data_IF_486571918379
#
_entry.id   IF_486571918379
#
_cell.length_a   1.000
_cell.length_b   1.000
_cell.length_c   1.000
_cell.angle_alpha   90.00
_cell.angle_beta   90.00
_cell.angle_gamma   90.00
#
_symmetry.space_group_name_H-M   'P 1'
#
loop_
_entity.id
_entity.type
_entity.pdbx_description
1 polymer ?
#
# COMPACT_ATOMS: atom_id res chain seq x y z
N UNK A 1 -25.84 18.88 -35.09
CA UNK A 1 -26.30 17.48 -35.20
C UNK A 1 -28.37 17.32 -34.79
N UNK A 2 -29.02 17.25 -35.64
CA UNK A 2 -30.69 17.31 -35.22
C UNK A 2 -31.02 17.12 -33.94
N UNK A 3 -32.40 17.05 -32.84
CA UNK A 3 -32.84 16.40 -32.14
C UNK A 3 -33.55 15.40 -33.18
N UNK A 4 -34.23 15.40 -33.90
CA UNK A 4 -34.87 14.69 -34.69
C UNK A 4 -33.82 13.22 -35.13
N UNK A 5 -33.17 13.49 -35.68
CA UNK A 5 -31.72 12.41 -36.36
C UNK A 5 -31.51 11.74 -34.74
N UNK A 6 -31.56 12.36 -33.91
CA UNK A 6 -30.98 11.06 -32.18
C UNK A 6 -31.82 10.39 -31.69
N UNK A 7 -33.25 11.54 -31.89
CA UNK A 7 -34.16 10.73 -31.86
C UNK A 7 -34.74 9.70 -32.51
N UNK A 8 -34.63 9.23 -33.84
CA UNK A 8 -34.87 8.15 -34.51
C UNK A 8 -33.60 7.16 -34.76
N UNK A 9 -32.48 7.64 -34.82
CA UNK A 9 -31.44 6.70 -34.45
C UNK A 9 -31.75 5.42 -32.78
N UNK A 10 -32.06 6.63 -31.64
CA UNK A 10 -32.44 6.01 -30.76
C UNK A 10 -33.97 4.94 -30.88
N UNK A 11 -34.55 5.24 -31.33
CA UNK A 11 -35.63 4.57 -31.95
C UNK A 11 -35.54 3.30 -32.24
N UNK A 12 -35.08 3.32 -33.26
CA UNK A 12 -33.99 2.33 -34.55
C UNK A 12 -33.51 1.46 -33.45
N UNK A 13 -32.35 1.89 -32.57
CA UNK A 13 -31.66 0.60 -32.17
C UNK A 13 -32.86 0.08 -30.74
N UNK A 14 -33.70 0.72 -30.28
CA UNK A 14 -34.40 0.30 -29.75
C UNK A 14 -35.33 -1.18 -30.28
N UNK A 15 -35.73 -0.70 -32.01
CA UNK A 15 -36.54 -1.89 -31.96
C UNK A 15 -35.54 -3.44 -32.67
N UNK A 16 -34.26 -2.66 -33.12
CA UNK A 16 -33.72 -3.34 -33.33
C UNK A 16 -33.08 -4.72 -32.26
N UNK A 17 -32.92 -4.51 -30.51
CA UNK A 17 -32.91 -4.87 -29.46
C UNK A 17 -33.81 -5.67 -29.06
N UNK A 18 -35.49 -5.14 -29.74
CA UNK A 18 -36.86 -5.90 -29.23
C UNK A 18 -36.64 -7.22 -30.67
N UNK A 19 -36.27 -7.26 -31.67
CA UNK A 19 -36.06 -8.02 -32.66
C UNK A 19 -35.54 -9.18 -32.75
N UNK A 20 -34.14 -8.77 -32.34
CA UNK A 20 -32.93 -10.14 -31.89
C UNK A 20 -32.69 -10.04 -30.37
N UNK A 21 -33.81 -10.41 -29.89
CA UNK A 21 -33.41 -10.43 -28.23
C UNK A 21 -32.71 -11.21 -27.77
N UNK A 22 -32.31 -12.25 -28.03
CA UNK A 22 -31.17 -13.78 -27.82
C UNK A 22 -29.81 -13.06 -28.13
N UNK A 23 -29.60 -12.54 -29.20
CA UNK A 23 -28.35 -11.84 -29.84
C UNK A 23 -27.71 -10.70 -28.81
N UNK A 24 -28.82 -9.60 -28.70
CA UNK A 24 -29.32 -8.65 -27.43
C UNK A 24 -28.64 -9.04 -26.08
N UNK A 25 -29.70 -10.07 -25.93
CA UNK A 25 -29.29 -10.43 -24.24
C UNK A 25 -27.69 -10.68 -24.12
N UNK A 26 -26.84 -11.99 -25.02
CA UNK A 26 -25.73 -12.43 -25.10
C UNK A 26 -24.94 -10.86 -24.93
N UNK A 27 -24.96 -10.04 -26.42
CA UNK A 27 -24.29 -8.70 -25.35
C UNK A 27 -24.09 -7.97 -24.65
N UNK A 28 -25.70 -7.96 -23.99
CA UNK A 28 -25.52 -7.10 -22.84
C UNK A 28 -24.92 -7.59 -21.96
N UNK A 29 -25.18 -9.58 -21.64
CA UNK A 29 -24.19 -10.05 -20.83
C UNK A 29 -23.08 -10.36 -20.52
N UNK A 30 -22.47 -10.08 -22.07
CA UNK A 30 -20.85 -9.70 -22.23
C UNK A 30 -20.54 -8.41 -21.81
N UNK A 31 -21.12 -8.00 -22.31
CA UNK A 31 -20.55 -6.17 -21.48
C UNK A 31 -20.58 -5.70 -20.01
N UNK A 32 -21.95 -6.46 -19.28
CA UNK A 32 -21.85 -6.74 -17.75
C UNK A 32 -20.95 -6.82 -17.02
N UNK A 33 -20.93 -8.66 -17.61
CA UNK A 33 -19.55 -9.02 -17.10
C UNK A 33 -17.99 -8.75 -17.25
N UNK A 34 -17.82 -8.19 -18.53
CA UNK A 34 -16.55 -7.07 -18.77
C UNK A 34 -16.61 -5.61 -17.79
N UNK A 35 -17.69 -4.84 -17.04
CA UNK A 35 -18.02 -3.70 -16.76
C UNK A 35 -17.30 -4.46 -15.01
N UNK A 36 -18.11 -5.31 -14.66
CA UNK A 36 -17.83 -6.07 -13.61
C UNK A 36 -16.69 -6.36 -12.80
N UNK A 37 -15.90 -6.83 -14.30
CA UNK A 37 -14.50 -7.50 -13.55
C UNK A 37 -13.38 -5.73 -13.66
N UNK A 38 -13.98 -5.06 -14.60
CA UNK A 38 -13.00 -3.72 -14.50
C UNK A 38 -13.57 -3.19 -13.51
N UNK A 39 -14.76 -3.44 -12.96
CA UNK A 39 -14.99 -2.33 -11.77
C UNK A 39 -14.38 -3.05 -10.75
N UNK A 40 -14.73 -4.62 -10.32
CA UNK A 40 -14.63 -5.07 -9.58
C UNK A 40 -12.45 -4.89 -9.20
N UNK A 41 -11.80 -4.69 -10.47
CA UNK A 41 -10.75 -4.38 -10.46
C UNK A 41 -10.21 -3.06 -10.03
N UNK A 42 -10.87 -2.04 -10.11
CA UNK A 42 -10.66 -0.94 -9.65
C UNK A 42 -10.82 -0.41 -8.05
N UNK A 43 -12.00 -1.20 -7.48
CA UNK A 43 -12.05 -1.66 -6.72
C UNK A 43 -11.10 -2.11 -5.33
N UNK A 44 -10.26 -3.04 -6.19
CA UNK A 44 -9.50 -4.00 -5.05
C UNK A 44 -8.26 -3.18 -5.87
N UNK A 45 -8.13 -2.28 -6.91
CA UNK A 45 -6.81 -1.56 -6.44
C UNK A 45 -7.07 -0.35 -5.89
N UNK A 46 -8.00 0.17 -5.75
CA UNK A 46 -8.13 1.52 -4.74
C UNK A 46 -8.09 1.31 -3.50
N UNK A 47 -8.97 -0.16 -3.28
CA UNK A 47 -8.32 -0.61 -1.94
C UNK A 47 -7.06 -0.85 -1.35
N UNK A 48 -6.01 -1.34 -2.22
CA UNK A 48 -4.99 -2.03 -1.93
C UNK A 48 -4.17 -0.21 -1.75
N UNK A 49 -4.02 0.63 -2.92
CA UNK A 49 -3.85 1.96 -2.89
C UNK A 49 -3.95 2.73 -1.46
N UNK A 50 -5.32 2.41 -0.83
CA UNK A 50 -5.70 2.80 0.83
C UNK A 50 -4.43 2.02 1.81
N UNK A 51 -4.24 1.05 1.87
CA UNK A 51 -3.91 -0.04 2.70
C UNK A 51 -2.57 0.25 2.18
N UNK A 52 -1.72 0.60 1.13
CA UNK A 52 -0.45 1.32 1.39
C UNK A 52 -0.16 2.50 1.87
N UNK A 53 -0.94 3.89 1.50
CA UNK A 53 -1.21 5.17 2.25
C UNK A 53 -1.02 4.92 3.51
N UNK A 54 -1.99 4.28 4.55
CA UNK A 54 -1.99 3.49 5.78
C UNK A 54 -0.83 3.44 6.62
N UNK A 55 -0.02 2.18 5.51
CA UNK A 55 1.19 2.10 6.21
C UNK A 55 2.27 2.86 5.95
N UNK A 56 2.12 3.55 4.85
CA UNK A 56 3.51 4.69 4.63
C UNK A 56 3.05 5.92 5.91
N UNK A 57 1.96 5.94 6.24
CA UNK A 57 1.66 7.15 6.98
C UNK A 57 1.78 6.69 8.75
N UNK A 58 2.49 5.46 8.40
CA UNK A 58 2.81 4.56 9.92
C UNK A 58 4.15 4.43 10.09
N UNK A 59 5.01 4.53 9.19
CA UNK A 59 6.36 4.76 8.13
C UNK A 59 7.66 4.77 9.85
N UNK A 60 7.56 4.57 11.11
CA UNK A 60 8.33 4.64 11.92
C UNK A 60 9.56 3.89 11.89
N UNK A 61 10.89 4.43 11.66
CA UNK A 61 12.36 3.90 11.41
C UNK A 61 12.20 3.52 13.09
N UNK A 62 12.92 1.83 13.20
CA UNK A 62 13.29 1.46 14.94
C UNK A 62 14.44 1.58 14.62
N UNK A 63 15.43 1.90 15.20
CA UNK A 63 16.93 1.45 15.66
C UNK A 63 17.18 0.91 16.79
N UNK A 64 17.27 -0.74 16.56
CA UNK A 64 17.54 -1.44 17.98
C UNK A 64 19.20 -1.32 18.25
N UNK A 65 19.13 -0.72 19.96
CA UNK A 65 20.54 -0.80 20.06
C UNK A 65 20.87 -2.12 20.44
N UNK A 66 22.33 -2.21 20.67
CA UNK A 66 23.20 -3.26 21.30
C UNK A 66 22.70 -3.63 22.89
N UNK A 67 23.08 -4.75 23.56
CA UNK A 67 22.16 -4.72 24.91
C UNK A 67 22.65 -3.81 25.71
N UNK A 68 21.86 -3.07 26.56
CA UNK A 68 22.53 -2.69 28.09
C UNK A 68 23.24 -1.34 27.87
N UNK A 69 22.85 -0.41 26.80
CA UNK A 69 23.58 0.91 26.76
C UNK A 69 23.91 1.82 27.79
N UNK A 70 25.00 1.94 27.71
CA UNK A 70 25.43 3.30 28.92
C UNK A 70 24.48 3.67 28.67
N UNK A 71 24.47 5.26 29.72
CA UNK A 71 23.39 6.52 29.60
C UNK A 71 24.13 7.45 28.50
N UNK A 72 25.39 7.21 28.73
CA UNK A 72 26.26 8.19 28.06
C UNK A 72 26.17 8.08 26.82
N UNK A 73 26.09 6.69 26.55
CA UNK A 73 25.70 6.12 24.28
C UNK A 73 25.11 6.37 24.17
N UNK A 74 23.57 6.25 24.85
CA UNK A 74 22.67 6.48 24.61
C UNK A 74 21.85 7.74 24.41
N UNK A 75 22.66 9.09 25.13
CA UNK A 75 22.32 10.71 25.10
C UNK A 75 23.38 10.97 23.76
N UNK A 76 24.54 10.26 23.45
CA UNK A 76 25.55 10.55 21.98
C UNK A 76 24.76 10.08 20.89
N UNK A 77 24.01 8.71 20.94
CA UNK A 77 23.52 8.12 19.74
C UNK A 77 21.72 9.06 19.54
N UNK A 78 21.25 9.51 20.02
CA UNK A 78 20.26 10.55 20.26
C UNK A 78 20.37 11.84 19.90
N UNK A 79 21.67 12.54 19.56
CA UNK A 79 21.83 13.43 19.19
C UNK A 79 22.33 13.02 18.24
N UNK A 80 23.19 11.81 17.96
CA UNK A 80 23.82 11.55 16.06
C UNK A 80 22.55 11.46 15.31
N UNK A 81 21.35 11.18 15.91
CA UNK A 81 19.81 10.14 15.51
C UNK A 81 19.45 11.80 15.06
N UNK A 82 19.22 12.71 15.68
CA UNK A 82 18.97 13.99 15.61
C UNK A 82 19.26 14.74 14.17
N UNK A 83 20.51 15.39 14.38
CA UNK A 83 21.78 15.61 13.25
C UNK A 83 21.42 14.42 12.09
N UNK A 84 21.00 13.37 11.85
CA UNK A 84 20.49 12.60 10.71
C UNK A 84 19.93 13.41 9.75
N UNK A 85 20.23 13.99 8.17
CA UNK A 85 19.60 14.91 7.38
C UNK A 85 18.20 13.94 7.34
N UNK A 86 17.01 14.87 7.56
CA UNK A 86 15.04 14.08 7.46
C UNK A 86 14.81 13.53 8.45
N UNK A 87 16.03 13.49 9.47
CA UNK A 87 14.81 13.01 10.97
C UNK A 87 14.38 14.33 11.51
N UNK A 88 12.87 13.96 12.01
CA UNK A 88 12.28 15.06 12.39
C UNK A 88 11.93 15.25 14.00
N UNK A 89 12.46 14.18 14.78
CA UNK A 89 11.99 13.70 15.69
C UNK A 89 12.63 12.42 16.38
N UNK A 90 13.35 11.98 17.31
CA UNK A 90 13.64 11.04 18.11
C UNK A 90 13.35 10.72 19.06
N UNK A 91 12.50 9.44 19.52
CA UNK A 91 12.15 8.57 20.92
C UNK A 91 12.36 7.47 21.65
N UNK A 92 13.01 7.62 22.47
CA UNK A 92 13.48 6.69 23.27
C UNK A 92 12.75 5.67 23.51
N UNK A 93 12.84 4.99 23.61
CA UNK A 93 11.69 3.64 23.94
C UNK A 93 12.44 2.47 24.65
N UNK A 94 12.14 2.64 26.21
CA UNK A 94 12.53 1.29 26.67
C UNK A 94 11.94 0.19 27.02
N UNK A 95 13.04 -1.00 26.96
CA UNK A 95 12.69 -2.54 26.95
C UNK A 95 11.40 -2.53 27.23
N UNK A 96 11.41 -1.67 29.07
CA UNK A 96 9.79 -2.03 29.53
C UNK A 96 8.81 -1.52 28.74
N UNK A 97 8.92 -0.13 28.21
CA UNK A 97 7.56 0.20 28.00
C UNK A 97 7.08 -0.48 26.31
N UNK A 98 8.54 -0.70 25.35
CA UNK A 98 8.31 -1.60 24.54
C UNK A 98 7.73 -3.23 24.76
N UNK A 99 8.07 -3.44 25.88
CA UNK A 99 6.77 -4.70 26.19
C UNK A 99 5.25 -4.36 26.17
N UNK A 100 5.26 -3.45 27.27
CA UNK A 100 4.11 -3.29 27.40
C UNK A 100 3.18 -2.74 26.42
N UNK A 101 3.80 -1.72 25.41
CA UNK A 101 3.17 -1.47 24.06
C UNK A 101 3.15 -3.09 23.18
N UNK A 102 3.91 -3.71 23.04
CA UNK A 102 3.90 -5.14 22.70
C UNK A 102 2.66 -6.03 23.51
N UNK A 103 2.54 -6.11 24.45
CA UNK A 103 1.46 -6.76 25.34
C UNK A 103 0.34 -5.99 25.31
N UNK A 104 0.01 -5.27 24.96
CA UNK A 104 -1.66 -3.89 24.74
C UNK A 104 -1.87 -4.05 23.43
N UNK A 105 -0.86 -4.19 22.50
CA UNK A 105 -1.48 -5.07 21.07
C UNK A 105 -1.43 -6.46 21.02
N UNK A 106 -1.07 -7.14 21.50
CA UNK A 106 -1.55 -8.99 21.51
C UNK A 106 -2.34 -9.40 22.63
N UNK A 107 -2.68 -8.50 23.32
CA UNK A 107 -3.83 -8.91 24.75
C UNK A 107 -4.55 -9.75 24.20
N UNK A 108 -4.86 -10.42 22.97
CA UNK A 108 -6.34 -11.35 22.86
C UNK A 108 -5.18 -12.66 22.29
N UNK A 109 -4.13 -12.71 22.43
CA UNK A 109 -3.56 -14.42 21.66
C UNK A 109 -2.59 -14.99 23.26
N UNK A 110 -3.27 -15.93 23.81
CA UNK A 110 -2.37 -16.66 25.02
C UNK A 110 -1.08 -17.20 24.74
N UNK A 111 -0.47 -16.55 23.59
CA UNK A 111 1.00 -16.85 23.45
C UNK A 111 1.60 -15.89 24.31
N UNK A 112 1.54 -14.91 25.37
CA UNK A 112 2.40 -13.89 25.71
C UNK A 112 2.94 -14.74 27.27
N UNK A 113 2.27 -15.59 27.59
CA UNK A 113 2.47 -16.56 28.56
C UNK A 113 3.66 -17.42 28.86
N UNK A 114 4.22 -17.99 27.75
CA UNK A 114 5.41 -18.61 27.29
C UNK A 114 6.39 -18.02 27.48
N UNK A 115 6.14 -16.67 27.05
CA UNK A 115 7.42 -15.63 27.01
C UNK A 115 8.24 -15.17 28.58
N UNK A 116 8.45 -15.89 29.10
CA UNK A 116 9.63 -15.58 30.29
C UNK A 116 10.02 -14.74 30.57
N UNK A 117 11.24 -14.14 29.77
CA UNK A 117 11.84 -12.72 30.06
C UNK A 117 11.67 -11.84 29.21
N UNK A 118 11.44 -10.13 28.77
CA UNK A 118 11.31 -9.42 27.52
C UNK A 118 12.44 -9.87 27.20
N UNK A 119 12.15 -9.85 25.57
CA UNK A 119 13.69 -9.99 24.60
C UNK A 119 13.58 -8.95 24.04
N UNK A 120 12.89 -8.04 24.30
CA UNK A 120 12.58 -6.79 23.20
C UNK A 120 14.05 -5.43 23.69
N UNK A 121 14.78 -5.42 22.89
CA UNK A 121 15.98 -4.38 22.94
C UNK A 121 15.85 -2.86 22.94
N UNK A 122 16.39 -2.48 24.08
CA UNK A 122 16.22 -0.60 23.87
C UNK A 122 16.57 -0.13 22.46
N UNK A 123 15.23 0.69 22.25
CA UNK A 123 15.16 1.35 21.02
C UNK A 123 14.81 2.70 20.97
N UNK A 124 15.29 3.16 19.39
CA UNK A 124 14.81 4.77 19.02
C UNK A 124 13.77 4.62 17.98
N UNK A 125 12.81 5.28 18.34
CA UNK A 125 12.11 5.70 16.66
C UNK A 125 11.84 7.06 16.31
N UNK A 126 12.48 6.61 14.95
CA UNK A 126 12.51 7.86 14.26
C UNK A 126 11.18 8.43 13.55
N UNK A 127 10.96 9.62 13.34
CA UNK A 127 9.88 10.60 12.83
C UNK A 127 10.70 11.15 11.79
N UNK A 128 10.14 10.58 10.07
CA UNK A 128 10.89 11.58 9.08
C UNK A 128 10.32 12.38 8.62
N UNK A 129 10.49 13.37 8.03
CA UNK A 129 10.05 14.72 7.28
C UNK A 129 9.27 14.01 6.21
N UNK A 130 8.14 14.93 5.74
CA UNK A 130 7.08 14.25 4.99
C UNK A 130 7.78 13.78 3.13
N UNK A 131 8.77 14.69 2.95
CA UNK A 131 9.47 14.68 1.82
C UNK A 131 10.73 13.52 1.95
N UNK A 132 10.40 12.78 2.74
CA UNK A 132 11.79 11.73 3.57
C UNK A 132 11.16 10.36 3.76
N UNK A 133 9.86 10.57 3.73
CA UNK A 133 8.61 8.82 3.61
C UNK A 133 9.42 8.20 2.53
N UNK A 134 9.89 8.42 1.49
CA UNK A 134 10.21 7.61 0.41
C UNK A 134 10.79 6.55 0.75
N UNK A 135 10.65 5.15 0.01
CA UNK A 135 11.37 4.44 0.64
C UNK A 135 13.05 4.34 0.15
N UNK A 136 13.24 4.48 -0.84
CA UNK A 136 14.80 5.11 -1.14
C UNK A 136 15.94 5.91 0.04
N UNK A 137 14.75 7.06 0.53
CA UNK A 137 15.40 8.03 1.97
C UNK A 137 15.81 7.25 3.18
N UNK A 138 14.24 6.01 3.08
CA UNK A 138 14.47 5.37 4.23
C UNK A 138 15.18 4.43 4.28
N UNK A 139 15.25 3.86 3.08
CA UNK A 139 16.81 2.75 3.18
C UNK A 139 18.19 3.64 2.90
N UNK A 140 18.48 4.23 2.31
CA UNK A 140 19.68 5.81 2.81
C UNK A 140 20.50 5.75 4.07
N UNK A 141 18.99 5.81 4.95
CA UNK A 141 19.06 6.49 6.43
C UNK A 141 19.55 5.26 6.89
N UNK A 142 18.60 4.08 6.85
CA UNK A 142 18.73 2.67 7.54
C UNK A 142 20.22 2.56 7.49
N UNK A 143 20.62 2.18 5.76
CA UNK A 143 22.13 1.89 5.79
C UNK A 143 23.12 2.55 6.52
N UNK A 144 23.30 3.90 6.96
CA UNK A 144 23.73 4.65 7.29
C UNK A 144 23.58 4.51 9.02
N UNK A 145 22.45 4.56 10.02
CA UNK A 145 22.63 4.21 10.62
C UNK A 145 23.04 2.96 11.65
N UNK A 146 22.52 1.80 10.61
CA UNK A 146 23.12 0.54 10.71
C UNK A 146 24.56 0.27 10.72
N UNK A 147 25.56 0.92 10.14
CA UNK A 147 26.55 1.28 10.30
C UNK A 147 27.00 1.48 11.60
N UNK A 148 26.44 2.50 12.30
CA UNK A 148 26.99 2.50 13.57
C UNK A 148 27.16 1.22 14.85
N UNK A 149 28.22 1.36 15.44
CA UNK A 149 28.69 0.36 16.00
C UNK A 149 28.17 -0.08 17.32
N UNK A 150 27.09 1.27 17.91
CA UNK A 150 26.11 1.11 18.76
C UNK A 150 24.59 0.55 18.09
N UNK A 151 24.25 0.01 17.15
CA UNK A 151 23.28 -0.39 16.45
C UNK A 151 23.43 -1.51 16.26
N UNK A 152 22.66 -2.50 16.76
CA UNK A 152 22.25 -3.33 16.48
C UNK A 152 21.56 -4.24 15.36
N UNK A 153 20.50 -3.79 15.01
CA UNK A 153 19.33 -3.60 13.82
C UNK A 153 18.43 -2.30 13.32
N UNK A 154 18.29 -2.10 12.43
CA UNK A 154 17.40 -0.81 12.15
C UNK A 154 16.58 -1.62 11.36
N UNK A 155 15.13 -1.52 11.61
CA UNK A 155 13.97 -2.57 11.51
C UNK A 155 12.96 -1.21 10.78
N UNK A 156 12.71 -1.11 9.51
CA UNK A 156 11.87 -0.12 8.79
C UNK A 156 10.93 -1.02 8.06
N UNK A 157 9.40 -0.45 7.45
CA UNK A 157 9.00 -1.67 7.11
C UNK A 157 8.87 -1.57 5.88
N UNK A 158 10.47 -1.26 4.98
CA UNK A 158 10.94 -0.76 3.75
C UNK A 158 10.39 -2.47 2.87
N UNK A 159 11.21 -3.31 3.57
CA UNK A 159 11.40 -4.63 2.83
C UNK A 159 9.37 -5.30 2.23
N UNK A 160 8.58 -4.76 3.18
CA UNK A 160 7.14 -5.48 3.27
C UNK A 160 6.17 -4.40 2.13
N UNK A 161 6.52 -2.59 2.41
CA UNK A 161 6.20 -1.65 1.67
C UNK A 161 6.41 -1.96 0.29
N UNK A 162 8.08 -2.33 0.12
CA UNK A 162 8.44 -2.15 -1.48
C UNK A 162 7.88 -3.73 -2.40
N UNK A 163 7.23 -4.35 -1.66
CA UNK A 163 6.75 -5.51 -2.23
C UNK A 163 5.15 -5.24 -2.44
N UNK A 164 4.80 -4.16 -1.25
CA UNK A 164 3.17 -4.34 -1.70
C UNK A 164 3.28 -3.06 -3.01
N UNK A 165 4.35 -1.94 -3.22
CA UNK A 165 4.24 -1.27 -4.22
C UNK A 165 4.49 -1.66 -5.30
N UNK A 166 5.68 -2.78 -5.32
CA UNK A 166 5.82 -3.46 -6.79
C UNK A 166 4.23 -4.32 -7.31
N UNK A 167 3.42 -5.16 -6.15
CA UNK A 167 2.48 -5.21 -6.54
C UNK A 167 1.31 -4.40 -7.09
N UNK A 168 1.69 -3.65 -6.57
CA UNK A 168 0.16 -2.43 -6.80
C UNK A 168 0.63 -1.63 -8.18
N UNK A 169 1.99 -1.97 -8.45
CA UNK A 169 2.29 -1.44 -9.65
C UNK A 169 2.14 -2.32 -10.67
N UNK A 170 2.06 -3.69 -10.42
CA UNK A 170 1.52 -4.83 -11.38
C UNK A 170 0.22 -4.38 -11.23
N UNK A 171 -0.74 -4.23 -10.73
CA UNK A 171 -2.14 -4.28 -10.62
C UNK A 171 -2.47 -2.93 -11.50
N UNK A 172 -1.66 -1.88 -12.03
CA UNK A 172 -2.07 -0.71 -12.55
C UNK A 172 -1.75 -1.33 -13.98
N UNK A 173 -0.67 -1.52 -14.26
CA UNK A 173 -0.85 -2.27 -15.75
C UNK A 173 -1.69 -3.35 -16.45
N UNK A 174 -2.22 -4.16 -15.11
CA UNK A 174 -2.91 -5.32 -15.07
C UNK A 174 -4.81 -4.16 -15.46
N UNK A 175 -4.50 -3.69 -15.02
CA UNK A 175 -5.91 -2.64 -14.84
C UNK A 175 -5.54 -1.71 -16.36
N UNK A 176 -4.52 -1.22 -16.86
CA UNK A 176 -4.54 -0.87 -18.07
C UNK A 176 -4.81 -1.77 -19.22
N UNK A 177 -4.20 -2.78 -19.04
CA UNK A 177 -4.74 -4.31 -20.09
C UNK A 177 -5.90 -4.40 -20.05
N UNK A 178 -6.86 -4.90 -19.06
CA UNK A 178 -8.05 -4.67 -18.73
C UNK A 178 -9.44 -3.95 -19.57
N UNK A 179 -8.56 -2.61 -19.41
CA UNK A 179 -9.30 -1.39 -20.01
C UNK A 179 -9.05 -1.55 -21.49
N UNK A 180 -7.89 -1.47 -22.21
CA UNK A 180 -7.34 -1.62 -23.42
C UNK A 180 -8.86 -2.76 -23.83
N UNK A 181 -8.62 -3.67 -23.42
CA UNK A 181 -9.42 -5.56 -23.80
C UNK A 181 -10.99 -5.43 -23.95
N UNK A 182 -11.14 -4.51 -23.01
CA UNK A 182 -12.63 -4.06 -22.91
C UNK A 182 -13.17 -3.13 -24.10
N UNK A 183 -12.39 -1.98 -24.28
CA UNK A 183 -12.31 -1.21 -25.59
C UNK A 183 -12.53 -1.85 -26.54
N UNK A 184 -11.39 -2.79 -26.79
CA UNK A 184 -11.15 -3.11 -28.20
C UNK A 184 -12.69 -4.28 -28.25
N UNK A 185 -13.15 -4.81 -27.31
CA UNK A 185 -14.02 -5.85 -27.12
C UNK A 185 -15.43 -5.20 -27.71
N UNK A 186 -15.83 -3.43 -27.59
CA UNK A 186 -16.80 -3.29 -27.71
C UNK A 186 -16.82 -2.60 -29.00
N UNK A 187 -15.33 -2.09 -29.76
CA UNK A 187 -15.13 -1.68 -30.88
C UNK A 187 -15.39 -3.05 -31.59
N UNK A 188 -14.79 -4.37 -31.76
CA UNK A 188 -15.19 -5.21 -32.42
C UNK A 188 -16.48 -5.61 -32.33
N UNK A 189 -17.59 -5.68 -31.42
CA UNK A 189 -18.48 -6.19 -31.17
C UNK A 189 -19.80 -5.31 -32.01
N UNK A 190 -19.53 -3.50 -31.80
CA UNK A 190 -19.76 -3.01 -32.51
C UNK A 190 -19.31 -2.88 -34.28
N UNK A 191 -18.39 -3.44 -34.52
CA UNK A 191 -17.85 -3.50 -36.07
C UNK A 191 -18.28 -4.60 -36.67
N UNK A 192 -18.17 -5.89 -35.82
CA UNK A 192 -19.17 -6.82 -36.30
C UNK A 192 -20.52 -7.13 -36.77
N UNK A 193 -21.18 -5.70 -35.43
CA UNK A 193 -22.57 -5.73 -35.91
C UNK A 193 -23.09 -4.89 -36.96
N UNK A 194 -22.22 -3.97 -37.69
CA UNK A 194 -22.74 -3.02 -38.61
C UNK A 194 -22.48 -4.23 -39.99
#
# INVERSE_FOLDING_TARGET
MNARTAKYLFGEGLQAVRRHPSLSLSAVVAMTASLLVLGGLLIISSNVHRIVDDLEGRKEVVVYLVPDPEPSLRLRVEERLRDVPGVVGVRYISPEEAWDNFTAEMSGEGLLEEIGDNPLPPSFELKLAGDRRDLASIETIAGEVGAWEEVDEVAYGGAWVSRLDAFARQLAWLNLGVLLAVGLAVVAVVANTI
#
